data_IF_375491105554
#
_entry.id   IF_375491105554
#
_cell.length_a   1.000
_cell.length_b   1.000
_cell.length_c   1.000
_cell.angle_alpha   90.00
_cell.angle_beta   90.00
_cell.angle_gamma   90.00
#
_symmetry.space_group_name_H-M   'P 1'
#
loop_
_entity.id
_entity.type
_entity.pdbx_description
1 polymer ?
#
# COMPACT_ATOMS: atom_id res chain seq x y z
N UNK A 1 25.23 -12.97 2.70
CA UNK A 1 23.82 -13.65 2.40
C UNK A 1 23.44 -13.49 0.99
N UNK A 2 22.78 -14.56 0.55
CA UNK A 2 22.44 -14.50 -1.07
C UNK A 2 21.90 -13.26 -1.29
N UNK A 3 21.79 -12.49 -2.66
CA UNK A 3 21.15 -11.82 -2.85
C UNK A 3 20.06 -11.46 -2.97
N UNK A 4 19.27 -12.39 -3.54
CA UNK A 4 17.78 -13.04 -3.18
C UNK A 4 17.01 -12.57 -1.61
N UNK A 5 17.59 -12.85 -1.02
CA UNK A 5 17.17 -12.92 0.64
C UNK A 5 17.54 -11.59 1.21
N UNK A 6 18.56 -11.30 0.68
CA UNK A 6 18.77 -9.37 1.31
C UNK A 6 17.54 -8.27 1.03
N UNK A 7 17.45 -8.78 -0.87
CA UNK A 7 16.13 -7.98 -0.98
C UNK A 7 15.00 -8.23 -0.71
N UNK A 8 14.74 -10.03 -0.29
CA UNK A 8 13.34 -10.49 0.06
C UNK A 8 13.40 -9.29 1.16
N UNK A 9 14.45 -9.62 2.39
CA UNK A 9 14.15 -9.03 3.57
C UNK A 9 13.96 -7.27 3.72
N UNK A 10 14.26 -7.15 2.60
CA UNK A 10 14.02 -5.66 2.29
C UNK A 10 12.83 -4.91 2.36
N UNK A 11 12.36 -5.69 0.72
CA UNK A 11 11.05 -5.38 0.53
C UNK A 11 9.67 -5.98 1.55
N UNK A 12 10.28 -7.13 2.67
CA UNK A 12 9.26 -7.43 3.65
C UNK A 12 8.79 -6.02 4.22
N UNK A 13 10.07 -5.83 4.33
CA UNK A 13 10.23 -4.49 5.91
C UNK A 13 9.39 -3.43 5.30
N UNK A 14 9.54 -3.10 3.92
CA UNK A 14 8.96 -1.81 3.29
C UNK A 14 7.40 -2.17 3.09
N UNK A 15 6.99 -3.67 2.84
CA UNK A 15 5.52 -3.72 2.54
C UNK A 15 5.09 -3.69 4.09
N UNK A 16 5.52 -3.96 5.21
CA UNK A 16 4.87 -4.44 6.54
C UNK A 16 4.89 -2.57 7.21
N UNK A 17 5.37 -1.92 6.48
CA UNK A 17 5.44 -0.17 6.83
C UNK A 17 4.76 0.43 5.79
N UNK A 18 4.17 0.04 4.84
CA UNK A 18 3.28 0.61 3.89
C UNK A 18 1.59 -0.15 4.46
N UNK A 19 1.54 -0.91 5.00
CA UNK A 19 0.35 -1.69 5.41
C UNK A 19 0.04 -1.09 6.44
N UNK A 20 1.09 -0.55 7.33
CA UNK A 20 0.73 0.08 8.75
C UNK A 20 0.46 1.52 8.33
N UNK A 21 0.99 2.12 7.28
CA UNK A 21 0.74 3.34 6.95
C UNK A 21 -0.91 3.27 6.43
N UNK A 22 -0.89 2.83 5.58
CA UNK A 22 -2.56 2.42 5.23
C UNK A 22 -3.54 2.16 6.69
N UNK A 23 -3.48 0.84 7.29
CA UNK A 23 -3.98 0.83 8.51
C UNK A 23 -4.10 2.06 9.73
N UNK A 24 -3.21 2.78 9.63
CA UNK A 24 -2.83 4.02 10.44
C UNK A 24 -3.96 5.11 9.43
N UNK A 25 -3.80 5.47 8.84
CA UNK A 25 -4.54 6.49 8.08
C UNK A 25 -6.19 5.90 7.60
N UNK A 26 -6.61 4.59 7.69
CA UNK A 26 -7.66 4.56 7.57
C UNK A 26 -8.57 4.52 9.19
N UNK A 27 -7.56 4.40 10.00
CA UNK A 27 -8.23 4.33 11.57
C UNK A 27 -8.06 5.82 11.87
N UNK A 28 -7.43 6.81 11.40
CA UNK A 28 -7.32 8.05 11.46
C UNK A 28 -8.47 9.32 10.94
N UNK A 29 -8.47 8.44 9.51
CA UNK A 29 -9.85 8.79 9.04
C UNK A 29 -10.78 8.05 8.76
N UNK A 30 -11.32 7.27 9.78
CA UNK A 30 -12.76 6.77 9.62
C UNK A 30 -13.88 6.78 9.21
N UNK A 31 -14.37 7.84 9.12
CA UNK A 31 -15.12 8.73 7.94
C UNK A 31 -15.18 8.66 6.91
N UNK A 32 -14.12 8.43 6.62
CA UNK A 32 -13.30 8.68 4.58
C UNK A 32 -13.49 7.28 4.25
N UNK A 33 -12.68 6.35 5.19
CA UNK A 33 -12.06 4.77 4.66
C UNK A 33 -12.58 3.73 5.50
N UNK A 34 -13.79 4.31 6.08
CA UNK A 34 -14.62 3.39 6.78
C UNK A 34 -15.94 2.57 6.62
N UNK A 35 -16.15 1.43 7.09
CA UNK A 35 -17.49 1.04 6.62
C UNK A 35 -18.99 1.64 6.36
N UNK A 36 -19.02 2.81 7.27
CA UNK A 36 -20.21 3.49 7.80
C UNK A 36 -19.65 4.52 7.19
N UNK A 37 -20.56 5.68 6.20
CA UNK A 37 -20.63 6.91 6.51
C UNK A 37 -21.12 7.01 7.65
N UNK A 38 -20.38 7.86 8.97
CA UNK A 38 -21.11 8.52 9.74
C UNK A 38 -21.54 10.13 8.54
N UNK A 39 -22.65 10.99 9.62
CA UNK A 39 -23.34 11.70 8.99
C UNK A 39 -21.71 13.13 8.68
N UNK A 40 -22.07 13.26 7.73
CA UNK A 40 -21.08 14.64 6.60
C UNK A 40 -20.77 15.69 7.62
N UNK A 41 -21.40 16.07 8.64
CA UNK A 41 -21.25 17.02 9.50
C UNK A 41 -19.72 17.35 10.47
N UNK A 42 -18.55 17.30 9.58
CA UNK A 42 -17.59 17.43 10.46
C UNK A 42 -16.48 16.62 10.08
N UNK A 43 -16.64 15.85 9.14
CA UNK A 43 -15.85 14.74 8.60
C UNK A 43 -14.17 15.84 8.71
N UNK A 44 -13.42 14.93 8.92
CA UNK A 44 -11.76 15.23 8.61
C UNK A 44 -11.49 14.41 7.75
N UNK A 45 -10.88 15.16 6.44
CA UNK A 45 -10.70 14.32 5.54
C UNK A 45 -8.62 14.41 5.38
N UNK A 46 -8.08 13.13 5.40
CA UNK A 46 -6.91 13.14 4.75
C UNK A 46 -6.43 14.52 3.87
N UNK A 47 -5.21 15.03 4.24
CA UNK A 47 -4.70 15.92 3.07
C UNK A 47 -3.57 15.49 2.09
N UNK A 48 -4.06 15.97 0.79
CA UNK A 48 -3.63 15.80 -0.60
C UNK A 48 -1.76 15.28 0.07
N UNK A 49 -1.12 15.77 0.74
CA UNK A 49 0.41 15.32 0.92
C UNK A 49 0.29 13.88 2.16
N UNK A 50 -0.76 13.91 2.67
CA UNK A 50 -0.05 12.51 3.10
C UNK A 50 -0.80 11.41 2.51
N UNK A 51 -1.29 11.76 1.72
CA UNK A 51 -2.06 10.60 0.33
C UNK A 51 -1.15 10.40 -0.60
N UNK A 52 -0.40 11.54 -0.86
CA UNK A 52 0.71 11.38 -1.95
C UNK A 52 1.83 10.49 -1.55
N UNK A 53 2.55 10.64 0.30
CA UNK A 53 3.03 10.25 0.86
C UNK A 53 3.34 8.79 0.24
N UNK A 54 1.88 7.86 0.95
CA UNK A 54 2.00 6.81 0.46
C UNK A 54 2.05 6.46 -1.01
N UNK A 55 1.47 6.77 -1.83
CA UNK A 55 1.64 6.65 -3.21
C UNK A 55 2.87 6.92 -3.67
N UNK A 56 3.90 7.61 -2.89
CA UNK A 56 5.35 7.60 -3.31
C UNK A 56 5.88 6.29 -2.66
N UNK A 57 5.42 6.19 -1.57
CA UNK A 57 6.25 4.27 -1.28
C UNK A 57 5.81 3.08 -1.78
N UNK A 58 4.54 3.68 -2.39
CA UNK A 58 4.15 2.61 -3.17
C UNK A 58 5.18 2.39 -4.43
N UNK A 59 5.07 3.70 -5.18
CA UNK A 59 6.20 3.97 -6.39
C UNK A 59 7.82 3.43 -5.91
N UNK A 60 8.06 3.65 -4.99
CA UNK A 60 9.36 2.89 -4.48
C UNK A 60 9.73 2.09 -4.10
N UNK A 61 8.49 1.17 -3.95
CA UNK A 61 8.71 -0.47 -3.85
C UNK A 61 8.44 -0.89 -4.95
N UNK A 62 7.76 -0.79 -6.53
CA UNK A 62 7.19 -1.28 -7.44
C UNK A 62 8.81 -2.09 -8.04
N UNK A 63 9.67 -1.38 -8.39
CA UNK A 63 11.17 -1.64 -8.84
C UNK A 63 11.88 -2.73 -8.15
N UNK A 64 11.52 -2.80 -6.70
CA UNK A 64 12.12 -3.77 -5.87
C UNK A 64 11.36 -4.94 -6.04
N UNK A 65 10.16 -5.12 -5.77
CA UNK A 65 9.41 -6.39 -6.40
C UNK A 65 9.79 -6.86 -7.81
N UNK A 66 9.71 -6.10 -8.89
CA UNK A 66 10.17 -6.65 -10.08
C UNK A 66 11.43 -7.37 -10.14
N UNK A 67 12.16 -6.02 -9.41
CA UNK A 67 13.76 -6.80 -9.51
C UNK A 67 13.73 -8.51 -8.74
N UNK A 68 13.09 -8.40 -7.42
CA UNK A 68 13.18 -9.96 -6.95
C UNK A 68 12.68 -10.64 -7.80
N UNK A 69 11.46 -10.60 -8.86
CA UNK A 69 11.49 -11.82 -9.58
C UNK A 69 11.88 -11.64 -10.53
N UNK A 70 12.82 -11.22 -10.66
CA UNK A 70 14.20 -11.14 -12.02
C UNK A 70 15.36 -12.23 -11.02
N UNK A 71 15.83 -11.68 -9.74
CA UNK A 71 16.24 -12.81 -9.24
C UNK A 71 16.46 -13.97 -8.99
N UNK A 72 14.88 -14.70 -8.99
CA UNK A 72 14.61 -16.14 -8.39
C UNK A 72 15.05 -16.72 -9.29
N UNK A 73 16.52 -18.08 -8.52
CA UNK A 73 16.53 -18.95 -9.92
C UNK A 73 16.00 -20.35 -9.25
N UNK A 74 15.69 -20.30 -8.18
CA UNK A 74 15.14 -21.52 -7.64
C UNK A 74 13.71 -21.50 -7.58
N UNK A 75 12.74 -22.13 -8.03
CA UNK A 75 11.38 -23.01 -7.55
C UNK A 75 10.75 -22.29 -6.25
N UNK A 76 11.26 -22.65 -4.75
CA UNK A 76 10.86 -21.74 -3.83
C UNK A 76 10.98 -20.20 -3.82
N UNK A 77 12.33 -19.98 -4.25
CA UNK A 77 12.32 -18.64 -4.12
C UNK A 77 11.28 -18.04 -5.02
N UNK A 78 10.80 -18.30 -6.29
CA UNK A 78 9.76 -18.32 -7.58
C UNK A 78 8.66 -17.67 -6.61
N UNK A 79 7.94 -19.35 -5.74
CA UNK A 79 6.93 -18.93 -4.78
C UNK A 79 6.87 -17.84 -3.82
N UNK A 80 8.01 -17.38 -3.45
CA UNK A 80 8.23 -16.39 -1.84
C UNK A 80 8.30 -14.95 -2.69
N UNK A 81 8.81 -15.02 -3.82
CA UNK A 81 8.70 -13.23 -4.81
C UNK A 81 7.18 -13.47 -5.24
N UNK A 82 6.74 -14.63 -5.67
CA UNK A 82 5.19 -14.48 -6.31
C UNK A 82 4.34 -13.71 -4.49
N UNK A 83 4.47 -14.24 -3.82
CA UNK A 83 3.79 -14.22 -2.38
C UNK A 83 3.90 -12.51 -2.31
N UNK A 84 5.48 -12.09 -2.01
CA UNK A 84 5.74 -10.77 -2.17
C UNK A 84 4.87 -10.10 -3.43
N UNK A 85 4.68 -10.44 -4.21
CA UNK A 85 4.13 -9.47 -5.32
C UNK A 85 2.27 -9.38 -4.94
N UNK A 86 2.22 -10.62 -5.02
CA UNK A 86 0.10 -10.30 -4.70
C UNK A 86 -0.10 -9.47 -3.12
N UNK A 87 1.13 -9.84 -2.21
CA UNK A 87 1.00 -8.56 -1.38
C UNK A 87 1.22 -7.34 -1.47
N UNK A 88 2.11 -6.78 -2.13
CA UNK A 88 2.42 -5.51 -2.54
C UNK A 88 1.09 -5.36 -3.74
N UNK A 89 0.50 -6.04 -4.02
CA UNK A 89 -0.64 -5.52 -5.30
C UNK A 89 -1.99 -5.57 -4.56
N UNK A 90 -2.31 -5.73 -3.15
CA UNK A 90 -3.09 -5.68 -2.07
C UNK A 90 -3.01 -4.52 -1.85
N UNK A 91 -1.55 -4.40 -1.35
CA UNK A 91 -1.83 -2.63 -0.83
C UNK A 91 -1.51 -1.53 -1.63
N UNK A 92 -1.37 -1.88 -3.06
CA UNK A 92 -1.99 -0.71 -4.34
C UNK A 92 -3.33 -0.88 -4.73
N UNK A 93 -3.95 -1.79 -4.34
CA UNK A 93 -5.67 -1.94 -4.54
C UNK A 93 -5.94 -1.08 -3.27
N UNK A 94 -5.79 -1.14 -2.25
CA UNK A 94 -6.08 -0.75 -1.08
C UNK A 94 -5.73 0.50 -1.25
N UNK A 95 -4.68 0.96 -1.40
CA UNK A 95 -4.38 2.81 -1.77
C UNK A 95 -5.33 3.38 -2.82
N UNK A 96 -5.39 2.17 -4.15
CA UNK A 96 -6.41 2.96 -4.92
C UNK A 96 -7.92 3.49 -4.67
N UNK A 97 -8.46 2.00 -3.83
CA UNK A 97 -9.30 2.64 -2.76
C UNK A 97 -9.60 3.60 -1.75
N UNK A 98 -8.94 3.74 -1.52
CA UNK A 98 -9.32 5.35 -0.41
C UNK A 98 -8.43 6.07 -1.42
N UNK A 99 -7.91 6.40 -2.63
CA UNK A 99 -8.12 7.68 -3.46
C UNK A 99 -9.32 7.61 -4.42
N UNK A 100 -10.32 6.79 -4.86
CA UNK A 100 -11.41 6.50 -5.37
C UNK A 100 -12.23 7.26 -4.27
N UNK A 101 -12.34 6.78 -2.99
CA UNK A 101 -13.17 7.09 -1.71
C UNK A 101 -13.32 8.59 -1.58
N UNK A 102 -11.74 9.31 -1.56
CA UNK A 102 -11.75 10.82 -1.59
C UNK A 102 -12.29 11.42 -2.62
N UNK A 103 -12.09 10.91 -3.90
CA UNK A 103 -12.68 11.52 -4.76
C UNK A 103 -13.91 11.71 -5.34
N UNK A 104 -14.54 10.76 -4.21
CA UNK A 104 -16.19 10.72 -4.68
C UNK A 104 -16.77 11.77 -3.62
N UNK A 105 -15.63 11.69 -2.54
CA UNK A 105 -16.19 12.93 -1.18
C UNK A 105 -16.12 14.33 -2.18
N UNK A 106 -15.36 14.30 -3.30
CA UNK A 106 -15.35 16.22 -3.66
C UNK A 106 -16.18 16.20 -4.86
N UNK A 107 -16.76 15.07 -5.12
CA UNK A 107 -17.83 15.16 -5.96
C UNK A 107 -19.21 15.22 -5.79
N UNK A 108 -18.99 15.03 -4.37
CA UNK A 108 -20.57 15.61 -3.53
C UNK A 108 -21.06 17.00 -3.00
N UNK A 109 -19.37 17.36 -3.35
CA UNK A 109 -19.73 18.86 -2.23
C UNK A 109 -20.40 19.62 -3.91
#
# INVERSE_FOLDING_TARGET
>A
MAPFMELYTQIHFILNNLENSIREAKDKYPGVFGPRLYDNSGMIIPTPEEMAALVEHIHQVAPLVDALMILTTEEWQQQLAERHKRRFALSQNELLQMLQDLKRLEGTK
#
